data_IF_274150018655
#
_entry.id   IF_274150018655
#
_cell.length_a   1.000
_cell.length_b   1.000
_cell.length_c   1.000
_cell.angle_alpha   90.00
_cell.angle_beta   90.00
_cell.angle_gamma   90.00
#
_symmetry.space_group_name_H-M   'P 1'
#
loop_
_entity.id
_entity.type
_entity.pdbx_description
1 polymer ?
#
# COMPACT_ATOMS: atom_id res chain seq x y z
N UNK A 1 -24.33 -45.20 4.54
CA UNK A 1 -23.70 -45.02 5.53
C UNK A 1 -22.58 -44.43 5.30
N UNK A 2 -21.66 -43.91 4.02
CA UNK A 2 -20.56 -44.12 3.80
C UNK A 2 -20.34 -42.63 3.25
N UNK A 3 -21.36 -42.16 2.43
CA UNK A 3 -21.31 -40.92 1.56
C UNK A 3 -21.41 -39.74 3.01
N UNK A 4 -21.89 -39.82 4.20
CA UNK A 4 -21.78 -39.14 4.99
C UNK A 4 -20.53 -38.94 5.71
N UNK A 5 -19.98 -39.68 6.13
CA UNK A 5 -18.24 -39.46 6.37
C UNK A 5 -17.22 -38.60 5.18
N UNK A 6 -17.72 -38.72 3.84
CA UNK A 6 -16.78 -38.34 2.91
C UNK A 6 -17.70 -36.68 2.55
N UNK A 7 -18.67 -36.45 2.87
CA UNK A 7 -19.26 -35.29 3.14
C UNK A 7 -19.21 -34.86 3.93
N UNK A 8 -18.71 -35.07 5.13
CA UNK A 8 -18.11 -34.11 6.62
C UNK A 8 -17.03 -33.86 6.06
N UNK A 9 -15.81 -34.88 5.67
CA UNK A 9 -14.86 -34.15 5.56
C UNK A 9 -14.17 -33.48 4.50
N UNK A 10 -15.65 -33.52 3.40
CA UNK A 10 -15.28 -32.30 2.24
C UNK A 10 -15.94 -31.04 2.99
N UNK A 11 -16.76 -30.98 3.68
CA UNK A 11 -17.25 -29.64 4.69
C UNK A 11 -16.20 -29.18 5.19
N UNK A 12 -15.71 -29.53 6.41
CA UNK A 12 -14.04 -29.38 7.06
C UNK A 12 -13.09 -29.14 6.36
N UNK A 13 -12.93 -30.10 4.79
CA UNK A 13 -11.67 -29.69 3.95
C UNK A 13 -11.88 -28.25 3.28
N UNK A 14 -13.37 -27.64 2.70
CA UNK A 14 -13.84 -26.48 2.27
C UNK A 14 -13.76 -25.26 3.68
N UNK A 15 -13.98 -25.45 5.20
CA UNK A 15 -14.49 -24.56 5.86
C UNK A 15 -12.44 -24.35 6.50
N UNK A 16 -11.29 -24.79 6.07
CA UNK A 16 -9.68 -24.97 5.96
C UNK A 16 -9.54 -23.99 5.02
N UNK A 17 -9.49 -24.35 4.18
CA UNK A 17 -9.46 -23.72 2.56
C UNK A 17 -10.22 -21.90 2.80
N UNK A 18 -11.03 -22.03 3.20
CA UNK A 18 -12.07 -20.53 3.62
C UNK A 18 -11.18 -19.78 4.58
N UNK A 19 -10.72 -20.23 5.12
CA UNK A 19 -9.38 -19.73 5.99
C UNK A 19 -8.36 -19.27 5.56
N UNK A 20 -7.78 -20.73 4.93
CA UNK A 20 -6.14 -20.05 4.28
C UNK A 20 -6.73 -18.56 3.03
N UNK A 21 -7.80 -18.36 2.14
CA UNK A 21 -8.33 -17.64 1.51
C UNK A 21 -8.00 -15.84 2.42
N UNK A 22 -8.89 -16.32 3.24
CA UNK A 22 -9.14 -14.72 4.28
C UNK A 22 -7.82 -14.52 4.69
N UNK A 23 -6.87 -15.24 5.14
CA UNK A 23 -6.15 -14.84 5.96
C UNK A 23 -4.50 -14.47 4.39
N UNK A 24 -4.69 -15.14 3.57
CA UNK A 24 -4.30 -14.33 1.92
C UNK A 24 -4.71 -13.04 1.74
N UNK A 25 -6.12 -13.07 1.80
CA UNK A 25 -6.88 -11.75 1.40
C UNK A 25 -6.41 -10.83 2.16
N UNK A 26 -6.32 -10.81 4.05
CA UNK A 26 -6.17 -9.92 4.54
C UNK A 26 -4.21 -9.56 4.53
N UNK A 27 -3.45 -10.72 4.24
CA UNK A 27 -1.91 -10.05 4.02
C UNK A 27 -2.07 -9.12 3.00
N UNK A 28 -2.45 -9.57 1.59
CA UNK A 28 -2.49 -8.69 0.18
C UNK A 28 -2.92 -7.58 0.58
N UNK A 29 -4.29 -7.62 1.37
CA UNK A 29 -4.92 -6.22 1.86
C UNK A 29 -3.41 -4.99 2.77
N UNK A 30 -3.33 -5.63 3.68
CA UNK A 30 -1.92 -5.11 4.67
C UNK A 30 -0.56 -4.63 3.57
N UNK A 31 -0.32 -5.74 2.53
CA UNK A 31 0.81 -5.43 1.60
C UNK A 31 0.15 -4.02 0.75
N UNK A 32 -1.43 -3.94 0.42
CA UNK A 32 -1.41 -2.63 -0.42
C UNK A 32 -1.67 -1.44 0.45
N UNK A 33 -1.78 -1.51 1.52
CA UNK A 33 -1.84 0.28 2.82
C UNK A 33 -0.11 -0.17 2.57
N UNK A 34 0.93 -0.53 1.92
CA UNK A 34 2.29 -0.56 2.51
C UNK A 34 2.61 -0.04 1.52
N UNK A 35 2.22 0.40 0.44
CA UNK A 35 2.68 1.15 -0.78
C UNK A 35 2.45 2.58 -1.07
N UNK A 36 3.40 3.34 -1.63
CA UNK A 36 2.27 4.79 -2.10
C UNK A 36 2.19 4.42 -3.87
N UNK A 37 1.23 4.49 -4.51
CA UNK A 37 0.81 4.50 -6.13
C UNK A 37 0.93 6.07 -6.62
N UNK A 38 2.32 6.14 -7.69
CA UNK A 38 2.93 7.21 -8.34
C UNK A 38 2.53 6.92 -9.73
N UNK A 39 2.25 8.05 -10.75
CA UNK A 39 2.82 7.78 -12.21
C UNK A 39 3.99 8.49 -12.12
N UNK A 40 5.07 8.38 -12.94
CA UNK A 40 6.05 8.38 -13.44
C UNK A 40 6.78 8.42 -14.50
N UNK A 41 6.70 9.12 -15.67
CA UNK A 41 6.98 8.51 -17.13
C UNK A 41 6.35 8.04 -17.54
N UNK A 42 4.67 8.01 -17.40
CA UNK A 42 3.72 7.51 -17.96
C UNK A 42 3.83 5.60 -17.39
N UNK A 43 4.39 5.72 -16.29
CA UNK A 43 4.46 4.03 -15.82
C UNK A 43 3.39 4.51 -14.12
N UNK A 44 2.95 3.68 -14.10
CA UNK A 44 2.25 3.88 -12.24
C UNK A 44 3.88 2.37 -11.36
N UNK A 45 4.23 3.61 -10.57
CA UNK A 45 5.11 2.98 -9.73
C UNK A 45 4.57 2.81 -8.57
N UNK A 46 4.76 1.94 -7.94
CA UNK A 46 4.86 1.51 -6.18
C UNK A 46 5.74 1.79 -5.22
N UNK A 47 6.20 2.87 -4.44
CA UNK A 47 7.06 3.10 -4.07
C UNK A 47 6.91 2.58 -2.42
N UNK A 48 7.52 1.44 -1.79
CA UNK A 48 6.69 1.13 -0.64
C UNK A 48 7.33 2.34 0.86
N UNK A 49 6.21 2.36 1.67
CA UNK A 49 5.97 3.61 2.41
C UNK A 49 7.20 3.30 3.83
N UNK A 50 8.05 2.13 3.89
CA UNK A 50 9.71 2.18 4.60
C UNK A 50 10.17 2.42 4.05
N UNK A 51 10.34 2.97 2.34
CA UNK A 51 11.48 2.96 1.75
C UNK A 51 11.64 4.84 1.32
N UNK A 52 10.41 5.68 1.61
CA UNK A 52 10.14 7.23 1.99
C UNK A 52 10.55 7.80 3.13
N UNK A 53 11.45 8.61 2.74
CA UNK A 53 12.08 9.57 3.48
C UNK A 53 11.20 10.47 3.80
N UNK A 54 11.06 11.60 2.78
CA UNK A 54 10.08 12.57 3.00
C UNK A 54 9.72 13.30 1.69
N UNK A 55 8.51 13.85 1.16
CA UNK A 55 7.83 14.10 0.16
C UNK A 55 7.93 15.48 0.24
N UNK A 56 8.50 16.24 -1.13
CA UNK A 56 8.88 17.72 -0.98
C UNK A 56 7.70 18.41 -2.23
N UNK A 57 7.31 18.97 -2.41
CA UNK A 57 6.61 19.36 -3.54
C UNK A 57 7.26 20.91 -4.45
N UNK A 58 6.90 20.84 -5.81
CA UNK A 58 8.32 21.66 -6.50
C UNK A 58 6.71 22.29 -7.38
N UNK A 59 6.71 23.43 -7.13
CA UNK A 59 5.09 24.38 -7.80
C UNK A 59 4.12 22.89 -8.09
N UNK A 60 4.11 22.52 -9.18
CA UNK A 60 3.00 21.40 -9.85
C UNK A 60 3.41 20.50 -9.70
N UNK A 61 4.68 20.16 -9.63
CA UNK A 61 5.00 18.85 -9.38
C UNK A 61 5.26 18.43 -7.75
N UNK A 62 5.29 16.56 -7.36
CA UNK A 62 6.39 16.38 -6.38
C UNK A 62 7.34 15.32 -6.45
N UNK A 63 8.30 15.66 -5.63
CA UNK A 63 9.23 14.77 -5.24
C UNK A 63 9.17 13.65 -4.40
N UNK A 64 9.00 12.67 -4.62
CA UNK A 64 9.26 11.55 -3.32
C UNK A 64 10.70 11.17 -3.31
N UNK A 65 11.27 11.54 -2.33
CA UNK A 65 12.58 10.90 -2.11
C UNK A 65 12.41 9.40 -0.77
N UNK A 66 13.20 8.71 -1.70
CA UNK A 66 13.13 7.18 -1.06
C UNK A 66 14.94 7.14 -1.13
N UNK A 67 14.82 6.42 -0.10
CA UNK A 67 16.82 5.57 0.15
C UNK A 67 17.43 4.87 -0.89
N UNK A 68 16.92 4.74 -2.30
CA UNK A 68 17.48 4.64 -3.09
C UNK A 68 17.45 5.36 -4.58
N UNK A 69 16.60 6.24 -4.37
CA UNK A 69 15.88 7.09 -5.34
C UNK A 69 15.52 8.36 -5.20
N UNK A 70 14.69 9.33 -6.40
CA UNK A 70 14.02 10.40 -5.82
C UNK A 70 13.00 9.89 -7.33
N UNK A 71 12.19 9.97 -6.95
CA UNK A 71 10.94 9.86 -7.83
C UNK A 71 9.72 11.20 -8.19
N UNK A 72 9.91 11.99 -9.29
CA UNK A 72 9.12 13.14 -9.69
C UNK A 72 8.06 12.32 -10.62
N UNK A 73 6.75 13.78 -10.05
CA UNK A 73 5.02 12.96 -10.36
C UNK A 73 4.69 14.73 -10.52
N UNK A 74 3.99 14.67 -11.58
CA UNK A 74 3.21 15.74 -11.45
C UNK A 74 1.56 15.48 -11.51
N UNK A 75 1.56 16.25 -9.51
CA UNK A 75 0.44 16.05 -9.10
C UNK A 75 0.85 17.01 -7.64
N UNK A 76 -0.31 17.85 -7.23
CA UNK A 76 -0.93 18.64 -6.01
C UNK A 76 -0.05 17.44 -4.68
N UNK A 77 0.58 18.41 -4.13
CA UNK A 77 1.22 17.43 -3.15
C UNK A 77 0.18 17.16 -2.30
N UNK A 78 -0.79 18.20 -1.76
CA UNK A 78 -2.24 18.30 -1.06
C UNK A 78 -3.18 16.90 -1.38
N UNK A 79 -3.12 16.40 -2.63
CA UNK A 79 -3.70 14.95 -3.27
C UNK A 79 -3.10 13.70 -2.99
N UNK A 80 -1.44 14.07 -2.53
CA UNK A 80 -0.25 12.71 -1.99
C UNK A 80 -1.43 12.85 -0.96
N UNK A 81 -1.05 13.72 -0.14
CA UNK A 81 -1.52 13.82 1.97
C UNK A 81 -2.48 13.29 1.83
N UNK A 82 -3.58 13.35 0.87
CA UNK A 82 -4.80 12.59 1.06
C UNK A 82 -4.81 10.86 0.79
N UNK A 83 -3.94 10.48 0.16
CA UNK A 83 -4.08 8.78 0.01
C UNK A 83 -2.82 8.58 1.02
N UNK A 84 -1.95 9.08 1.84
CA UNK A 84 -0.82 8.48 2.87
C UNK A 84 -1.38 8.26 3.70
N UNK A 85 -0.75 7.27 4.74
CA UNK A 85 -1.44 6.35 5.78
C UNK A 85 -0.92 7.38 6.75
N UNK A 86 -1.66 7.46 7.91
CA UNK A 86 -0.82 8.24 9.30
C UNK A 86 0.20 8.36 9.86
N UNK A 87 0.96 7.17 9.37
CA UNK A 87 2.69 7.42 9.52
C UNK A 87 3.19 8.51 8.93
N UNK A 88 2.47 9.26 8.53
CA UNK A 88 2.98 10.90 7.54
C UNK A 88 2.35 11.92 8.01
N UNK A 89 3.36 12.40 7.91
CA UNK A 89 2.79 14.08 8.69
C UNK A 89 3.17 15.48 7.84
N UNK A 90 2.02 16.03 7.62
CA UNK A 90 2.63 17.19 6.80
C UNK A 90 2.62 18.67 7.87
N UNK A 91 4.45 19.03 7.75
CA UNK A 91 4.67 19.79 8.46
C UNK A 91 5.10 21.34 7.96
N UNK A 92 4.57 21.18 6.70
CA UNK A 92 5.00 22.50 5.87
C UNK A 92 4.01 22.12 4.85
N UNK A 93 3.75 23.51 3.52
CA UNK A 93 2.85 23.51 2.60
C UNK A 93 3.76 22.52 1.56
N UNK A 94 5.06 22.78 1.66
CA UNK A 94 5.51 21.88 0.91
C UNK A 94 6.02 20.81 1.16
N UNK A 95 6.27 20.23 2.78
CA UNK A 95 6.78 19.46 3.01
C UNK A 95 5.86 18.13 3.72
N UNK A 96 6.31 17.17 3.62
CA UNK A 96 5.76 15.70 4.22
C UNK A 96 6.77 15.17 4.68
N UNK A 97 6.69 14.32 6.18
CA UNK A 97 7.82 13.77 6.52
C UNK A 97 6.97 12.47 7.11
N UNK A 98 7.88 11.23 7.37
CA UNK A 98 7.47 10.17 7.69
C UNK A 98 7.77 10.67 9.49
N UNK A 99 6.24 9.85 10.42
CA UNK A 99 5.82 9.97 11.04
C UNK A 99 7.00 8.69 11.83
N UNK A 100 7.73 9.26 13.06
CA UNK A 100 8.86 8.17 13.67
C UNK A 100 8.37 6.64 13.75
#
# INVERSE_FOLDING_TARGET
MMFIGAFLLMVLQIRENQEVIQRLLTENKRMKKSFLEIISNRKMIKVPYYNIIFIESLSDYIKVNTIESEIVNKEKISKVYDRLPDIFLRIHRSFIIKKE
#
